data_IF_453087673723
#
_entry.id   IF_453087673723
#
_cell.length_a   1.000
_cell.length_b   1.000
_cell.length_c   1.000
_cell.angle_alpha   90.00
_cell.angle_beta   90.00
_cell.angle_gamma   90.00
#
_symmetry.space_group_name_H-M   'P 1'
#
loop_
_entity.id
_entity.type
_entity.pdbx_description
1 polymer ?
#
# COMPACT_ATOMS: atom_id res chain seq x y z
N UNK A 1 -45.34 -1.45 -20.75
CA UNK A 1 -44.96 -2.48 -21.32
C UNK A 1 -43.04 -1.91 -21.54
N UNK A 2 -42.26 -1.58 -20.80
CA UNK A 2 -40.68 -1.34 -20.75
C UNK A 2 -40.22 -2.77 -20.53
N UNK A 3 -39.57 -3.49 -22.01
CA UNK A 3 -39.31 -4.60 -21.86
C UNK A 3 -37.78 -4.51 -22.28
N UNK A 4 -37.06 -3.23 -21.33
CA UNK A 4 -35.45 -3.29 -21.49
C UNK A 4 -34.92 -4.10 -20.26
N UNK A 5 -34.27 -5.62 -20.81
CA UNK A 5 -33.25 -6.00 -19.62
C UNK A 5 -32.29 -5.45 -18.81
N UNK A 6 -32.69 -5.51 -17.83
CA UNK A 6 -31.76 -4.74 -16.80
C UNK A 6 -30.44 -5.38 -16.68
N UNK A 7 -29.62 -4.93 -17.93
CA UNK A 7 -28.29 -4.87 -17.83
C UNK A 7 -27.46 -3.98 -17.30
N UNK A 8 -26.48 -4.77 -16.15
CA UNK A 8 -25.86 -3.41 -16.06
C UNK A 8 -24.54 -4.33 -16.07
N UNK A 9 -23.41 -3.16 -16.07
CA UNK A 9 -22.14 -3.49 -16.59
C UNK A 9 -21.32 -2.67 -15.03
N UNK A 10 -20.01 -3.73 -14.71
CA UNK A 10 -19.37 -2.79 -14.00
C UNK A 10 -18.23 -3.42 -14.25
N UNK A 11 -16.84 -2.63 -14.14
CA UNK A 11 -15.45 -2.86 -14.74
C UNK A 11 -14.56 -2.11 -13.58
N UNK A 12 -13.87 -3.32 -14.05
CA UNK A 12 -12.51 -2.87 -12.58
C UNK A 12 -11.12 -2.74 -13.61
N UNK A 13 -11.08 -1.39 -12.94
CA UNK A 13 -9.42 -1.01 -13.93
C UNK A 13 -8.32 -0.93 -12.96
N UNK A 14 -7.05 -1.81 -13.17
CA UNK A 14 -6.10 -1.69 -12.48
C UNK A 14 -4.72 -1.04 -12.96
N UNK A 15 -4.17 -0.10 -12.17
CA UNK A 15 -3.59 0.90 -13.10
C UNK A 15 -2.21 0.47 -12.14
N UNK A 16 -0.81 0.29 -13.14
CA UNK A 16 0.40 -0.06 -12.11
C UNK A 16 0.00 -1.12 -11.66
N UNK A 17 -0.30 -2.27 -11.89
CA UNK A 17 -0.12 -3.23 -10.91
C UNK A 17 0.96 -3.95 -11.11
N UNK A 18 1.17 -4.31 -9.71
CA UNK A 18 2.30 -4.86 -8.76
C UNK A 18 2.22 -6.23 -8.83
N UNK A 19 3.00 -7.22 -7.70
CA UNK A 19 2.95 -8.33 -7.66
C UNK A 19 2.11 -8.43 -6.25
N UNK A 20 1.94 -7.51 -5.87
CA UNK A 20 1.13 -7.64 -4.01
C UNK A 20 -0.40 -7.55 -4.14
N UNK A 21 -0.76 -7.10 -6.12
CA UNK A 21 -1.83 -7.48 -6.97
C UNK A 21 -2.61 -8.54 -7.26
N UNK A 22 -1.26 -9.93 -6.99
CA UNK A 22 -1.62 -11.15 -7.43
C UNK A 22 -2.85 -11.39 -6.93
N UNK A 23 -3.84 -12.38 -6.83
CA UNK A 23 -5.07 -13.17 -6.22
C UNK A 23 -6.37 -13.12 -6.75
N UNK A 24 -7.13 -13.99 -5.93
CA UNK A 24 -8.37 -13.74 -5.58
C UNK A 24 -9.27 -12.63 -6.29
N UNK A 25 -10.23 -11.80 -6.83
CA UNK A 25 -11.11 -11.04 -7.03
C UNK A 25 -12.90 -11.39 -7.16
N UNK A 26 -13.38 -11.07 -5.93
CA UNK A 26 -14.94 -11.04 -5.87
C UNK A 26 -15.60 -10.20 -6.68
N UNK A 27 -16.86 -10.10 -7.64
CA UNK A 27 -17.43 -9.41 -7.85
C UNK A 27 -18.74 -9.56 -7.39
N UNK A 28 -19.18 -8.93 -6.62
CA UNK A 28 -20.68 -8.79 -6.11
C UNK A 28 -21.55 -8.27 -6.95
N UNK A 29 -22.87 -8.65 -7.46
CA UNK A 29 -23.71 -8.50 -7.65
C UNK A 29 -24.98 -8.02 -6.71
N UNK A 30 -25.71 -7.13 -6.02
CA UNK A 30 -26.85 -6.81 -5.35
C UNK A 30 -28.08 -6.41 -5.47
N UNK A 31 -29.27 -6.95 -5.67
CA UNK A 31 -30.14 -6.58 -5.77
C UNK A 31 -31.37 -6.61 -5.36
N UNK A 32 -32.59 -6.35 -5.46
CA UNK A 32 -33.97 -6.32 -4.51
C UNK A 32 -34.21 -8.05 -4.60
N UNK A 33 -33.98 -8.87 -5.56
CA UNK A 33 -34.41 -10.23 -5.82
C UNK A 33 -33.04 -10.94 -5.80
N UNK A 34 -31.94 -10.58 -5.17
CA UNK A 34 -30.58 -11.46 -4.70
C UNK A 34 -29.57 -10.84 -4.78
N UNK A 35 -28.40 -11.86 -4.92
CA UNK A 35 -26.87 -11.79 -4.79
C UNK A 35 -26.44 -12.59 -5.78
N UNK A 36 -25.76 -12.31 -6.43
CA UNK A 36 -24.41 -13.21 -7.54
C UNK A 36 -23.18 -12.51 -7.17
N UNK A 37 -22.39 -13.61 -7.15
CA UNK A 37 -21.02 -13.23 -7.35
C UNK A 37 -20.29 -14.06 -8.67
N UNK A 38 -19.19 -13.27 -8.98
CA UNK A 38 -18.45 -13.89 -9.97
C UNK A 38 -17.00 -14.17 -9.77
N UNK A 39 -16.51 -14.82 -9.49
CA UNK A 39 -14.66 -14.85 -9.00
C UNK A 39 -14.15 -15.05 -10.33
N UNK A 40 -12.33 -14.20 -10.14
CA UNK A 40 -11.61 -13.93 -11.57
C UNK A 40 -9.98 -13.90 -10.54
N UNK A 41 -9.37 -14.82 -10.77
CA UNK A 41 -7.79 -14.91 -10.80
C UNK A 41 -6.56 -14.36 -10.82
N UNK A 42 -6.72 -12.53 -10.91
CA UNK A 42 -5.17 -12.47 -11.43
C UNK A 42 -4.04 -12.93 -11.40
N UNK A 43 -3.68 -13.44 -12.25
CA UNK A 43 -1.82 -13.39 -12.41
C UNK A 43 -1.59 -12.57 -13.16
N UNK A 44 0.02 -12.35 -12.60
CA UNK A 44 1.09 -11.62 -13.02
C UNK A 44 2.06 -12.00 -13.60
N UNK A 45 2.80 -12.16 -15.08
CA UNK A 45 3.38 -12.82 -15.45
C UNK A 45 4.60 -12.14 -15.97
N UNK A 46 5.74 -11.62 -14.96
CA UNK A 46 6.50 -10.76 -15.48
C UNK A 46 7.36 -11.19 -16.84
N UNK A 47 7.59 -9.76 -17.50
CA UNK A 47 8.29 -9.55 -18.77
C UNK A 47 9.82 -9.68 -18.83
N UNK A 48 10.32 -10.50 -18.93
CA UNK A 48 12.03 -10.40 -19.01
C UNK A 48 12.36 -8.64 -19.75
N UNK A 49 12.58 -8.02 -19.22
CA UNK A 49 13.14 -6.69 -19.45
C UNK A 49 12.46 -5.59 -18.42
N UNK A 50 11.86 -5.41 -17.74
CA UNK A 50 10.80 -4.28 -16.87
C UNK A 50 11.70 -4.66 -15.32
N UNK A 51 12.94 -4.29 -14.93
CA UNK A 51 13.77 -4.06 -13.84
C UNK A 51 13.16 -3.06 -13.18
N UNK A 52 11.85 -3.16 -12.67
CA UNK A 52 11.22 -1.81 -12.29
C UNK A 52 11.75 -2.35 -10.74
N UNK A 53 13.05 -1.50 -10.60
CA UNK A 53 13.54 -1.77 -9.45
C UNK A 53 12.56 -1.13 -8.35
N UNK A 54 11.78 -1.62 -7.50
CA UNK A 54 11.20 -1.25 -6.49
C UNK A 54 12.02 -0.40 -5.48
N UNK A 55 11.63 0.88 -5.75
CA UNK A 55 12.32 2.09 -5.60
C UNK A 55 11.47 1.66 -3.57
N UNK A 56 12.09 0.88 -2.88
CA UNK A 56 11.59 1.08 -1.71
C UNK A 56 12.32 2.19 -1.19
N UNK A 57 11.38 2.95 -0.33
CA UNK A 57 11.23 3.99 -0.09
C UNK A 57 11.69 3.75 1.30
N UNK A 58 13.25 4.28 0.70
CA UNK A 58 14.40 4.28 1.74
C UNK A 58 13.87 4.27 2.82
N UNK A 59 13.23 3.58 4.27
CA UNK A 59 12.96 3.99 5.97
C UNK A 59 14.45 4.90 6.14
N UNK A 60 14.90 5.90 5.77
CA UNK A 60 16.29 6.26 6.07
C UNK A 60 15.55 7.12 6.97
N UNK A 61 15.51 7.35 8.39
CA UNK A 61 16.35 7.30 9.26
C UNK A 61 16.08 7.10 10.66
N UNK A 62 14.98 6.94 10.90
CA UNK A 62 14.35 6.70 12.28
C UNK A 62 15.55 6.54 13.55
N UNK A 63 16.71 5.79 13.30
CA UNK A 63 17.69 5.14 14.10
C UNK A 63 18.91 6.24 13.96
N UNK A 64 19.01 7.10 13.30
CA UNK A 64 20.01 8.35 13.25
C UNK A 64 19.18 9.35 13.78
N UNK A 65 18.05 9.41 13.94
CA UNK A 65 17.75 10.87 14.59
C UNK A 65 17.93 10.30 16.22
N UNK A 66 17.22 9.08 16.48
CA UNK A 66 17.58 8.39 17.74
C UNK A 66 18.72 8.96 18.56
N UNK A 67 20.29 8.46 17.51
CA UNK A 67 21.24 8.72 18.25
C UNK A 67 21.52 10.16 18.16
N UNK A 68 21.27 10.89 17.20
CA UNK A 68 21.35 12.68 17.53
C UNK A 68 21.08 13.21 18.72
N UNK A 69 19.79 12.53 19.01
CA UNK A 69 18.61 13.01 20.34
C UNK A 69 19.82 12.78 21.75
N UNK A 70 20.34 11.45 21.27
CA UNK A 70 20.61 10.67 23.22
C UNK A 70 22.00 12.05 23.16
N UNK A 71 23.03 12.28 21.82
CA UNK A 71 24.23 12.97 21.84
C UNK A 71 23.66 14.51 22.43
N UNK A 72 22.76 14.70 22.07
CA UNK A 72 22.63 16.52 22.25
C UNK A 72 22.13 16.59 23.54
N UNK A 73 21.22 15.61 24.40
CA UNK A 73 20.96 14.89 25.85
C UNK A 73 21.91 14.92 26.96
N UNK A 74 22.99 14.17 26.52
CA UNK A 74 24.31 14.02 27.23
C UNK A 74 25.20 15.32 27.44
N UNK A 75 25.35 16.09 25.97
CA UNK A 75 25.68 17.40 26.09
C UNK A 75 25.47 18.75 27.12
N UNK A 76 23.84 18.17 26.78
CA UNK A 76 23.26 19.22 27.41
C UNK A 76 23.20 19.26 29.29
N UNK A 77 23.59 18.06 29.54
CA UNK A 77 23.43 17.54 31.26
C UNK A 77 25.11 17.62 31.58
N UNK A 78 25.83 17.69 30.99
CA UNK A 78 27.53 17.57 31.18
C UNK A 78 27.93 19.24 31.16
N UNK A 79 27.06 20.20 30.31
CA UNK A 79 27.38 21.35 30.80
C UNK A 79 26.10 22.19 31.40
N UNK A 80 25.25 21.67 31.77
CA UNK A 80 24.64 22.07 33.19
C UNK A 80 24.90 21.65 34.37
N UNK A 81 25.95 20.89 34.63
CA UNK A 81 26.55 20.10 35.63
C UNK A 81 27.63 20.96 35.55
N UNK A 82 28.81 21.03 34.74
CA UNK A 82 29.55 22.16 34.75
C UNK A 82 29.80 23.50 35.02
N UNK A 83 28.28 24.04 35.33
CA UNK A 83 27.79 24.85 35.76
C UNK A 83 27.50 25.33 36.90
N UNK A 84 27.40 24.12 37.77
CA UNK A 84 26.15 24.02 39.17
C UNK A 84 27.52 23.72 39.98
N UNK A 85 29.05 23.24 39.99
CA UNK A 85 30.08 22.99 40.38
C UNK A 85 30.94 24.25 39.77
#
# INVERSE_FOLDING_TARGET
NSSEPNCHQAVLFLTKVTTLDIGEYTFIVRSPNGLTEGNFHVNMTYASGYNVQDVKSACVTHRHFAVIYVNVIILLLINCYSRLN
#
